data_IF_560064975461
#
_entry.id   IF_560064975461
#
_cell.length_a   1.000
_cell.length_b   1.000
_cell.length_c   1.000
_cell.angle_alpha   90.00
_cell.angle_beta   90.00
_cell.angle_gamma   90.00
#
_symmetry.space_group_name_H-M   'P 1'
#
loop_
_entity.id
_entity.type
_entity.pdbx_description
1 polymer ?
#
# COMPACT_ATOMS: atom_id res chain seq x y z
N UNK A 1 3.13 -50.71 30.87
CA UNK A 1 2.25 -49.11 31.04
C UNK A 1 3.10 -48.16 30.59
N UNK A 2 2.73 -47.99 29.40
CA UNK A 2 4.22 -47.15 28.89
C UNK A 2 3.43 -45.45 29.49
N UNK A 3 4.43 -44.52 30.12
CA UNK A 3 3.84 -42.84 29.72
C UNK A 3 5.40 -42.47 28.73
N UNK A 4 4.98 -42.09 27.89
CA UNK A 4 5.79 -40.94 26.72
C UNK A 4 4.65 -39.88 27.24
N UNK A 5 5.27 -39.21 28.21
CA UNK A 5 4.92 -37.69 28.23
C UNK A 5 6.36 -36.60 27.42
N UNK A 6 6.34 -36.14 26.77
CA UNK A 6 7.14 -35.48 25.64
C UNK A 6 6.40 -33.78 26.25
N UNK A 7 7.02 -33.14 26.65
CA UNK A 7 6.94 -31.70 27.34
C UNK A 7 7.83 -30.88 26.19
N UNK A 8 7.35 -30.92 24.99
CA UNK A 8 8.24 -29.89 24.08
C UNK A 8 6.89 -28.57 24.47
N UNK A 9 7.51 -27.98 25.39
CA UNK A 9 7.14 -26.47 25.51
C UNK A 9 8.25 -25.49 24.63
N UNK A 10 7.81 -25.85 23.40
CA UNK A 10 8.25 -24.96 22.21
C UNK A 10 7.52 -23.56 22.61
N UNK A 11 8.25 -23.14 23.30
CA UNK A 11 7.81 -21.51 23.55
C UNK A 11 7.97 -20.92 22.00
N UNK A 12 6.23 -20.69 21.63
CA UNK A 12 6.13 -19.58 20.39
C UNK A 12 6.66 -18.14 20.72
N UNK A 13 7.78 -17.72 20.62
CA UNK A 13 8.24 -16.73 20.73
C UNK A 13 7.66 -15.56 19.93
N UNK A 14 6.40 -15.72 20.04
CA UNK A 14 5.49 -14.09 19.37
C UNK A 14 6.30 -13.29 19.12
N UNK A 15 6.92 -12.65 18.27
CA UNK A 15 7.94 -11.80 18.27
C UNK A 15 6.75 -10.18 18.34
N UNK A 16 6.23 -10.08 19.63
CA UNK A 16 4.85 -9.11 20.11
C UNK A 16 5.80 -7.56 19.22
N UNK A 17 5.55 -6.55 18.82
CA UNK A 17 5.73 -5.75 17.94
C UNK A 17 6.42 -5.05 19.19
N UNK A 18 7.95 -4.59 19.28
CA UNK A 18 8.16 -3.42 21.06
C UNK A 18 7.80 -1.85 20.50
N UNK A 19 7.68 -1.05 21.50
CA UNK A 19 7.54 0.18 20.74
C UNK A 19 8.78 0.76 20.10
N UNK A 20 9.70 0.28 20.39
CA UNK A 20 10.92 0.78 19.96
C UNK A 20 11.24 0.21 18.55
N UNK A 21 10.75 -0.48 18.10
CA UNK A 21 10.77 -0.89 16.19
C UNK A 21 11.04 0.40 15.42
N UNK A 22 12.34 0.61 15.30
CA UNK A 22 12.84 1.44 14.47
C UNK A 22 13.28 0.87 13.04
N UNK A 23 12.16 1.60 12.00
CA UNK A 23 12.36 1.07 10.85
C UNK A 23 12.21 2.84 9.88
N UNK A 24 13.34 2.61 8.83
CA UNK A 24 13.29 3.42 7.89
C UNK A 24 12.13 3.78 6.83
N UNK A 25 11.74 4.78 6.79
CA UNK A 25 10.52 4.66 5.80
C UNK A 25 10.67 3.87 4.04
N UNK A 26 12.02 3.68 4.03
CA UNK A 26 12.28 3.24 2.66
C UNK A 26 12.41 1.70 2.45
N UNK A 27 12.08 1.08 3.69
CA UNK A 27 11.89 -0.36 3.91
C UNK A 27 11.25 -1.00 4.29
N UNK A 28 10.50 -2.55 4.03
CA UNK A 28 9.92 -3.00 4.35
C UNK A 28 8.39 -2.47 4.08
N UNK A 29 7.36 -1.93 4.96
CA UNK A 29 6.03 -1.63 5.22
C UNK A 29 6.47 -0.61 4.58
N UNK A 30 7.43 -0.03 4.79
CA UNK A 30 7.28 2.14 4.35
C UNK A 30 7.71 1.79 2.94
N UNK A 31 8.41 1.13 2.56
CA UNK A 31 8.32 0.87 0.80
C UNK A 31 7.36 0.76 0.56
N UNK A 32 6.63 0.04 0.84
CA UNK A 32 5.59 -0.47 0.50
C UNK A 32 4.21 0.61 0.18
N UNK A 33 3.88 1.19 1.65
CA UNK A 33 3.37 2.10 1.60
C UNK A 33 3.90 3.68 0.38
N UNK A 34 4.90 4.11 0.44
CA UNK A 34 5.47 4.60 -0.93
C UNK A 34 5.13 4.19 -2.18
N UNK A 35 4.91 3.32 -2.54
CA UNK A 35 4.92 2.44 -3.65
C UNK A 35 3.06 2.49 -3.89
N UNK A 36 2.35 2.71 -2.83
CA UNK A 36 0.86 3.38 -3.07
C UNK A 36 0.51 4.68 -2.72
N UNK A 37 1.59 5.11 -2.09
CA UNK A 37 1.07 6.64 -2.49
C UNK A 37 1.81 7.00 -3.94
N UNK A 38 2.32 6.71 -4.37
CA UNK A 38 3.00 7.04 -5.67
C UNK A 38 1.85 6.36 -6.69
N UNK A 39 1.28 5.19 -6.55
CA UNK A 39 0.08 4.89 -7.40
C UNK A 39 -0.96 6.09 -6.79
N UNK A 40 -1.17 6.45 -5.95
CA UNK A 40 -2.35 7.40 -5.79
C UNK A 40 -2.32 9.02 -6.73
N UNK A 41 -0.65 9.06 -6.39
CA UNK A 41 -0.34 10.54 -6.88
C UNK A 41 -0.68 10.02 -8.57
N UNK A 42 -0.21 9.10 -8.82
CA UNK A 42 -0.50 8.73 -10.40
C UNK A 42 -1.78 9.25 -10.55
N UNK A 43 -2.63 8.42 -9.76
CA UNK A 43 -3.87 8.63 -10.14
C UNK A 43 -4.65 9.43 -10.43
N UNK A 44 -4.15 10.82 -9.53
CA UNK A 44 -4.75 11.75 -8.97
C UNK A 44 -4.32 12.58 -10.30
N UNK A 45 -3.22 12.66 -10.53
CA UNK A 45 -2.61 13.46 -12.05
C UNK A 45 -2.97 12.84 -13.23
N UNK A 46 -3.83 11.58 -13.64
CA UNK A 46 -4.52 11.70 -14.97
C UNK A 46 -5.72 12.04 -15.18
N UNK A 47 -5.73 12.16 -16.48
CA UNK A 47 -6.55 12.45 -17.51
C UNK A 47 -8.23 12.39 -17.19
N UNK A 48 -8.23 11.07 -16.08
CA UNK A 48 -9.68 10.99 -15.88
C UNK A 48 -9.43 10.61 -14.60
N UNK A 49 -9.43 10.85 -13.40
CA UNK A 49 -9.30 10.14 -12.16
C UNK A 49 -10.00 9.95 -11.35
N UNK A 50 -10.01 8.52 -11.21
CA UNK A 50 -11.44 7.51 -10.14
C UNK A 50 -10.73 7.92 -8.46
N UNK A 51 -10.05 8.38 -7.91
CA UNK A 51 -9.23 8.86 -6.97
C UNK A 51 -8.84 10.59 -6.82
N UNK A 52 -9.33 11.31 -6.11
CA UNK A 52 -8.13 12.20 -5.61
C UNK A 52 -7.68 12.18 -4.26
N UNK A 53 -5.82 12.44 -4.44
CA UNK A 53 -5.17 12.48 -3.21
C UNK A 53 -4.18 13.39 -3.03
N UNK A 54 -4.55 14.87 -2.45
CA UNK A 54 -3.98 16.15 -2.68
C UNK A 54 -2.90 16.04 -1.97
N UNK A 55 -2.55 14.93 -1.03
CA UNK A 55 -1.72 14.71 0.05
C UNK A 55 -0.62 13.65 -0.76
N UNK A 56 -1.17 12.84 -1.62
CA UNK A 56 -0.29 11.61 -1.80
C UNK A 56 1.00 12.32 -2.94
N UNK A 57 1.49 13.33 -3.32
CA UNK A 57 2.51 14.04 -4.19
C UNK A 57 3.37 14.70 -3.25
N UNK A 58 2.47 15.50 -2.12
CA UNK A 58 3.50 16.25 -1.46
C UNK A 58 4.21 15.23 -0.47
N UNK A 59 3.70 14.05 0.03
CA UNK A 59 4.48 13.12 0.54
C UNK A 59 5.88 12.83 -0.04
N UNK A 60 5.85 12.44 -1.18
CA UNK A 60 6.20 11.91 -2.17
C UNK A 60 7.68 12.96 -2.20
N UNK A 61 6.82 13.99 -2.05
CA UNK A 61 8.27 15.16 -2.59
C UNK A 61 9.13 15.27 -1.03
N UNK A 62 8.56 14.79 0.05
CA UNK A 62 9.32 15.01 1.48
C UNK A 62 10.19 13.93 1.62
N UNK A 63 9.95 12.73 0.85
CA UNK A 63 10.47 11.84 1.23
C UNK A 63 11.37 11.38 -0.03
N UNK A 64 11.76 12.25 -1.32
CA UNK A 64 12.63 11.74 -2.26
C UNK A 64 12.58 11.00 -3.07
N UNK A 65 13.51 10.60 -4.14
CA UNK A 65 13.58 9.75 -5.00
C UNK A 65 13.90 8.28 -4.19
N UNK A 66 13.04 7.17 -5.15
CA UNK A 66 13.60 6.16 -4.71
C UNK A 66 12.77 4.53 -5.86
N UNK A 67 12.71 3.57 -5.18
CA UNK A 67 11.89 2.42 -5.93
C UNK A 67 10.20 2.72 -6.21
N UNK A 68 10.11 3.54 -5.51
CA UNK A 68 8.54 3.76 -5.57
C UNK A 68 8.31 5.29 -6.84
N UNK A 69 9.61 5.74 -7.12
CA UNK A 69 9.19 6.76 -8.51
C UNK A 69 8.90 5.98 -9.74
N UNK A 70 8.79 4.98 -10.21
CA UNK A 70 8.90 3.97 -11.21
C UNK A 70 7.35 3.89 -11.70
N UNK A 71 6.09 3.93 -10.38
CA UNK A 71 5.22 4.20 -10.43
C UNK A 71 4.51 5.51 -11.13
N UNK A 72 5.48 6.33 -10.17
CA UNK A 72 4.99 7.95 -11.19
C UNK A 72 5.34 8.06 -12.41
N UNK A 73 6.03 7.40 -12.91
CA UNK A 73 6.68 7.48 -14.35
C UNK A 73 5.72 7.87 -15.43
N UNK A 74 4.79 8.82 -16.10
CA UNK A 74 3.97 8.53 -16.90
C UNK A 74 4.03 8.06 -18.29
N UNK A 75 5.68 8.12 -18.79
CA UNK A 75 6.22 7.57 -19.79
C UNK A 75 7.55 6.90 -19.48
N UNK A 76 7.57 5.78 -20.03
CA UNK A 76 9.28 4.61 -19.58
C UNK A 76 10.12 5.23 -20.63
N UNK A 77 11.27 5.32 -20.64
CA UNK A 77 12.39 5.32 -21.58
C UNK A 77 12.19 4.15 -22.51
N UNK A 78 12.37 4.11 -24.30
CA UNK A 78 11.58 3.33 -25.36
C UNK A 78 12.76 1.89 -24.90
N UNK A 79 13.80 2.50 -24.49
CA UNK A 79 14.93 1.18 -24.00
C UNK A 79 14.35 -0.05 -22.97
N UNK A 80 13.61 0.57 -22.24
CA UNK A 80 12.86 -0.21 -21.19
C UNK A 80 11.63 -0.84 -21.37
N UNK A 81 11.12 0.15 -22.02
CA UNK A 81 9.97 -0.94 -23.11
C UNK A 81 9.99 -1.83 -23.82
N UNK A 82 11.02 -1.77 -24.65
CA UNK A 82 11.80 -2.41 -25.70
C UNK A 82 12.53 -4.18 -24.77
N UNK A 83 12.82 -3.40 -23.80
CA UNK A 83 13.52 -4.65 -22.60
C UNK A 83 12.33 -5.76 -22.14
N UNK A 84 11.52 -4.62 -21.36
CA UNK A 84 10.02 -5.46 -20.86
C UNK A 84 8.71 -5.08 -21.23
N UNK A 85 8.44 -5.05 -22.24
CA UNK A 85 7.36 -4.57 -22.88
C UNK A 85 6.26 -4.93 -22.24
N UNK A 86 5.84 -5.55 -21.26
CA UNK A 86 4.66 -5.93 -20.26
C UNK A 86 4.68 -4.82 -18.98
N UNK A 87 5.91 -4.37 -18.88
CA UNK A 87 5.79 -3.37 -17.81
C UNK A 87 5.27 -1.98 -17.95
N UNK A 88 5.15 -1.43 -18.63
CA UNK A 88 3.78 -0.46 -18.79
C UNK A 88 2.26 -1.00 -18.59
N UNK A 89 2.19 -2.01 -18.88
CA UNK A 89 0.52 -2.82 -18.16
C UNK A 89 0.85 -2.83 -17.47
N UNK A 90 1.80 -3.71 -16.45
CA UNK A 90 1.70 -4.05 -15.17
C UNK A 90 1.94 -2.59 -13.89
N UNK A 91 2.40 -1.99 -14.19
CA UNK A 91 2.51 -0.51 -13.89
C UNK A 91 1.44 0.09 -13.62
N UNK A 92 0.29 0.20 -15.20
CA UNK A 92 -0.89 0.71 -14.79
C UNK A 92 -1.93 0.24 -14.31
N UNK A 93 -1.61 -1.33 -13.90
CA UNK A 93 -2.72 -2.90 -13.55
C UNK A 93 -2.16 -2.00 -11.82
N UNK A 94 -0.90 -1.57 -11.40
CA UNK A 94 -0.94 -1.41 -10.26
C UNK A 94 -2.04 -0.53 -9.98
N UNK A 95 -1.35 0.74 -10.95
CA UNK A 95 -2.28 2.07 -10.23
C UNK A 95 -3.82 1.88 -10.20
N UNK A 96 -4.22 1.63 -10.90
CA UNK A 96 -5.94 0.82 -11.18
C UNK A 96 -6.22 0.28 -10.13
N UNK A 97 -5.18 -0.89 -9.20
CA UNK A 97 -5.63 -1.75 -8.64
C UNK A 97 -5.98 -0.61 -7.07
N UNK A 98 -4.95 0.21 -6.85
CA UNK A 98 -4.88 0.56 -5.36
C UNK A 98 -5.97 1.99 -5.78
N UNK A 99 -6.00 2.82 -6.59
CA UNK A 99 -7.29 3.45 -7.44
C UNK A 99 -8.45 2.87 -6.88
N UNK A 100 -9.09 1.82 -7.16
CA UNK A 100 -10.28 1.01 -7.24
C UNK A 100 -10.54 0.49 -5.66
N UNK A 101 -9.50 0.32 -4.47
CA UNK A 101 -8.96 0.16 -3.32
C UNK A 101 -9.60 1.25 -2.65
N UNK A 102 -8.85 2.14 -2.97
CA UNK A 102 -8.59 3.22 -2.14
C UNK A 102 -10.61 3.89 -2.20
N UNK A 103 -10.92 3.93 -3.64
CA UNK A 103 -12.62 4.19 -3.56
C UNK A 103 -13.40 3.66 -3.25
N UNK A 104 -13.07 2.34 -3.32
CA UNK A 104 -13.98 0.96 -1.96
C UNK A 104 -13.98 1.80 -0.46
N UNK A 105 -12.75 2.25 -0.18
CA UNK A 105 -12.24 2.30 1.00
C UNK A 105 -12.84 3.95 1.72
N UNK A 106 -13.04 4.69 0.83
CA UNK A 106 -13.43 5.56 1.20
C UNK A 106 -14.84 6.03 0.95
N UNK A 107 -15.62 5.02 0.11
CA UNK A 107 -17.12 4.97 0.10
C UNK A 107 -17.74 4.35 1.03
N UNK A 108 -17.13 3.22 2.11
CA UNK A 108 -17.47 2.42 2.99
C UNK A 108 -17.09 3.34 4.09
N UNK A 109 -16.31 4.32 4.14
CA UNK A 109 -16.50 4.90 5.50
C UNK A 109 -17.21 6.20 5.45
N UNK A 110 -17.59 6.58 4.44
CA UNK A 110 -18.76 7.86 4.18
C UNK A 110 -19.59 7.18 4.51
N UNK A 111 -20.78 5.70 4.58
CA UNK A 111 -22.02 5.56 5.16
C UNK A 111 -21.98 5.53 6.84
N UNK A 112 -22.60 6.63 6.95
CA UNK A 112 -23.36 6.70 8.70
C UNK A 112 -23.90 5.72 9.23
N UNK A 113 -23.29 5.43 10.17
CA UNK A 113 -23.58 4.08 11.33
C UNK A 113 -25.12 3.88 11.33
N UNK A 114 -25.80 2.93 11.37
CA UNK A 114 -27.48 3.42 11.44
C UNK A 114 -27.22 3.33 13.07
N UNK A 115 -28.38 4.34 12.87
CA UNK A 115 -29.16 4.85 13.94
C UNK A 115 -29.40 3.91 14.94
N UNK A 116 -28.97 3.83 16.20
CA UNK A 116 -29.52 2.79 16.96
C UNK A 116 -30.47 3.59 17.76
N UNK A 117 -31.59 3.12 17.10
CA UNK A 117 -33.26 3.56 18.26
C UNK A 117 -33.22 2.68 19.49
N UNK A 118 -32.59 3.89 20.36
CA UNK A 118 -32.90 3.31 21.84
C UNK A 118 -34.07 3.28 21.80
N UNK A 119 -34.75 2.06 22.30
CA UNK A 119 -36.06 1.67 22.86
C UNK A 119 -35.78 1.77 24.32
N UNK A 120 -35.81 2.60 25.55
CA UNK A 120 -35.93 2.53 26.64
C UNK A 120 -37.19 1.80 27.34
#
# INVERSE_FOLDING_TARGET
MVHVGRDSSVGSDDVARTENDTWEITESVGATALGVAAARAAETESDDPLIRDPFARVFLDAVGEGVWTWYEARELPAEVVEAEPELPLRMRSMVDYFASRTRFSTRSSSTPPPRASARW
#
